data_IF_251133080643
#
_entry.id   IF_251133080643
#
_cell.length_a   1.000
_cell.length_b   1.000
_cell.length_c   1.000
_cell.angle_alpha   90.00
_cell.angle_beta   90.00
_cell.angle_gamma   90.00
#
_symmetry.space_group_name_H-M   'P 1'
#
loop_
_entity.id
_entity.type
_entity.pdbx_description
1 polymer ?
#
# COMPACT_ATOMS: atom_id res chain seq x y z
N UNK A 1 26.86 -4.82 -36.28
CA UNK A 1 26.34 -4.56 -34.85
C UNK A 1 26.04 -4.15 -34.09
N UNK A 2 24.95 -4.09 -33.56
CA UNK A 2 24.30 -3.40 -32.00
C UNK A 2 24.50 -3.75 -30.98
N UNK A 3 25.19 -3.06 -30.21
CA UNK A 3 24.98 -3.05 -28.87
C UNK A 3 23.66 -3.31 -28.61
N UNK A 4 23.41 -3.51 -26.82
CA UNK A 4 21.82 -3.43 -26.27
C UNK A 4 21.72 -1.92 -25.79
N UNK A 5 20.30 -1.93 -26.33
CA UNK A 5 19.88 -0.17 -25.96
C UNK A 5 18.22 -0.52 -25.60
N UNK A 6 17.84 0.44 -24.67
CA UNK A 6 16.40 0.39 -23.70
C UNK A 6 15.68 1.19 -25.04
N UNK A 7 14.62 0.79 -25.54
CA UNK A 7 13.37 1.29 -26.19
C UNK A 7 13.06 2.56 -25.33
N UNK A 8 13.45 3.00 -23.97
CA UNK A 8 13.00 3.74 -23.11
C UNK A 8 13.28 3.60 -21.70
N UNK A 9 14.55 3.87 -21.28
CA UNK A 9 15.32 4.23 -20.15
C UNK A 9 14.92 5.16 -18.72
N UNK A 10 13.66 5.41 -19.08
CA UNK A 10 12.41 6.26 -18.26
C UNK A 10 12.10 5.04 -16.83
N UNK A 11 12.31 5.01 -16.04
CA UNK A 11 11.50 3.95 -14.97
C UNK A 11 10.17 3.98 -14.92
N UNK A 12 9.85 2.76 -15.23
CA UNK A 12 8.08 2.91 -15.58
C UNK A 12 7.69 2.25 -13.97
N UNK A 13 6.35 2.84 -13.23
CA UNK A 13 5.54 2.74 -12.24
C UNK A 13 4.19 1.98 -12.86
N UNK A 14 3.94 0.76 -12.33
CA UNK A 14 3.18 -0.31 -12.70
C UNK A 14 2.42 -0.14 -11.34
N UNK A 15 0.71 0.37 -10.92
CA UNK A 15 -0.27 0.35 -10.05
C UNK A 15 -1.51 -0.34 -10.84
N UNK A 16 -1.49 -1.31 -9.63
CA UNK A 16 -2.55 -2.31 -10.22
C UNK A 16 -3.25 -3.25 -8.63
N UNK A 17 -4.72 -3.35 -9.09
CA UNK A 17 -5.23 -3.89 -7.76
C UNK A 17 -4.75 -5.51 -7.67
N UNK A 18 -4.97 -5.26 -5.34
CA UNK A 18 -5.28 -7.06 -5.32
C UNK A 18 -5.58 -8.21 -6.27
N UNK A 19 -5.13 -8.47 -6.26
CA UNK A 19 -5.41 -10.20 -7.27
C UNK A 19 -5.74 -9.91 -8.70
N UNK A 20 -4.93 -8.76 -9.11
CA UNK A 20 -4.80 -8.48 -10.65
C UNK A 20 -3.28 -8.83 -10.99
N UNK A 21 -3.67 -9.69 -12.34
CA UNK A 21 -2.04 -10.02 -13.42
C UNK A 21 -1.77 -8.65 -14.14
N UNK A 22 -0.10 -8.81 -13.82
CA UNK A 22 0.26 -7.82 -14.70
C UNK A 22 1.69 -8.02 -15.42
N UNK A 23 2.16 -7.55 -16.31
CA UNK A 23 3.57 -7.61 -17.22
C UNK A 23 3.89 -6.37 -17.27
N UNK A 24 6.01 -6.84 -17.04
CA UNK A 24 6.66 -5.53 -17.17
C UNK A 24 7.39 -6.25 -18.31
N UNK A 25 6.95 -5.51 -19.38
CA UNK A 25 7.57 -5.30 -20.75
C UNK A 25 9.10 -4.71 -20.98
N UNK A 26 10.43 -5.39 -21.06
CA UNK A 26 11.56 -4.60 -20.98
C UNK A 26 11.86 -4.66 -22.37
N UNK A 27 11.18 -3.98 -23.01
CA UNK A 27 11.79 -3.34 -24.54
C UNK A 27 13.04 -3.05 -24.57
N UNK A 28 14.11 -4.06 -24.91
CA UNK A 28 15.55 -3.83 -25.79
C UNK A 28 15.68 -4.08 -26.85
N UNK A 29 16.37 -3.48 -27.63
CA UNK A 29 17.13 -3.59 -29.01
C UNK A 29 18.47 -3.73 -29.02
N UNK A 30 18.77 -4.90 -30.07
CA UNK A 30 20.34 -5.30 -30.14
C UNK A 30 20.31 -6.29 -30.84
N UNK A 31 21.96 -6.59 -32.06
CA UNK A 31 21.86 -7.82 -32.52
C UNK A 31 23.25 -8.14 -32.20
N UNK A 32 23.43 -9.21 -31.52
CA UNK A 32 22.51 -10.38 -31.77
C UNK A 32 21.21 -10.39 -30.70
N UNK A 33 20.46 -10.66 -30.63
CA UNK A 33 18.93 -10.50 -29.76
C UNK A 33 19.93 -10.61 -28.44
N UNK A 34 19.46 -9.25 -27.33
CA UNK A 34 19.57 -9.23 -26.45
C UNK A 34 19.12 -10.46 -25.04
N UNK A 35 20.11 -11.19 -24.31
CA UNK A 35 19.71 -11.99 -23.61
C UNK A 35 19.04 -10.95 -22.12
N UNK A 36 17.95 -11.29 -21.28
CA UNK A 36 17.52 -10.42 -20.49
C UNK A 36 17.31 -11.40 -18.84
N UNK A 37 17.95 -10.34 -18.12
CA UNK A 37 17.79 -11.19 -17.10
C UNK A 37 16.94 -10.50 -15.99
N UNK A 38 16.07 -10.38 -15.11
CA UNK A 38 15.34 -10.08 -14.22
C UNK A 38 15.46 -10.55 -12.99
N UNK A 39 15.68 -9.16 -12.01
CA UNK A 39 15.88 -9.49 -10.53
C UNK A 39 15.21 -8.55 -9.42
N UNK A 40 14.28 -9.20 -8.42
CA UNK A 40 13.63 -8.56 -7.69
C UNK A 40 14.52 -8.55 -6.44
N UNK A 41 14.78 -7.56 -5.66
CA UNK A 41 15.32 -7.58 -4.13
C UNK A 41 16.35 -8.05 -4.34
N UNK A 42 17.26 -7.76 -5.82
CA UNK A 42 18.47 -7.75 -5.80
C UNK A 42 18.91 -9.58 -6.69
N UNK A 43 17.56 -10.11 -6.36
CA UNK A 43 17.29 -12.00 -6.44
C UNK A 43 17.34 -11.99 -8.24
N UNK A 44 17.78 -12.96 -8.68
CA UNK A 44 17.40 -13.34 -10.34
C UNK A 44 16.19 -14.34 -10.14
N UNK A 45 14.91 -13.39 -10.54
CA UNK A 45 14.02 -14.24 -10.56
C UNK A 45 13.39 -15.20 -12.06
N UNK A 46 14.05 -14.36 -12.86
CA UNK A 46 13.28 -14.82 -14.67
C UNK A 46 14.77 -14.61 -15.40
N UNK A 47 14.99 -15.47 -16.57
CA UNK A 47 16.09 -15.34 -17.49
C UNK A 47 15.53 -15.76 -19.03
N UNK A 48 15.73 -14.84 -20.16
CA UNK A 48 16.09 -15.15 -21.52
C UNK A 48 14.62 -14.99 -21.89
N UNK A 49 13.31 -13.90 -20.83
CA UNK A 49 12.16 -13.56 -21.63
C UNK A 49 11.85 -11.99 -21.26
N UNK A 50 11.57 -11.28 -22.21
CA UNK A 50 11.55 -9.68 -21.87
C UNK A 50 10.17 -9.06 -21.14
N UNK A 51 9.30 -9.64 -20.98
CA UNK A 51 8.28 -9.70 -20.29
C UNK A 51 7.97 -10.57 -19.20
N UNK A 52 8.21 -10.15 -18.10
CA UNK A 52 7.81 -10.92 -17.03
C UNK A 52 6.59 -10.57 -16.16
N UNK A 53 5.37 -11.62 -16.17
CA UNK A 53 4.43 -11.81 -15.82
C UNK A 53 4.44 -11.97 -14.48
N UNK A 54 3.46 -11.57 -13.70
CA UNK A 54 3.17 -11.39 -11.92
C UNK A 54 1.76 -11.66 -12.14
N UNK A 55 1.27 -12.86 -11.61
CA UNK A 55 0.14 -13.30 -11.63
C UNK A 55 -0.56 -12.67 -9.79
N UNK A 56 -1.80 -13.01 -9.69
CA UNK A 56 -2.29 -12.67 -8.68
C UNK A 56 -1.35 -11.54 -7.81
N UNK A 57 -1.93 -10.61 -8.15
CA UNK A 57 -0.95 -9.64 -7.24
C UNK A 57 -1.38 -9.68 -5.68
N UNK A 58 -0.08 -9.64 -4.95
CA UNK A 58 0.02 -9.29 -3.28
C UNK A 58 1.06 -8.26 -3.00
N UNK A 59 0.95 -8.12 -1.76
CA UNK A 59 1.68 -7.18 -1.10
C UNK A 59 3.63 -7.20 -1.51
N UNK A 60 3.63 -8.77 -1.80
CA UNK A 60 4.81 -9.53 -1.51
C UNK A 60 5.37 -9.07 -2.75
N UNK A 61 4.85 -9.08 -3.91
CA UNK A 61 4.89 -8.83 -5.32
C UNK A 61 5.47 -7.03 -5.03
N UNK A 62 5.08 -6.46 -4.19
CA UNK A 62 5.23 -4.88 -4.15
C UNK A 62 6.77 -4.34 -4.26
N UNK A 63 7.52 -3.34 -5.11
CA UNK A 63 8.60 -2.75 -4.77
C UNK A 63 9.12 -2.77 -6.21
N UNK A 64 10.45 -2.69 -6.18
CA UNK A 64 11.37 -2.47 -7.52
C UNK A 64 11.90 -3.84 -8.01
N UNK A 65 11.75 -3.79 -9.49
CA UNK A 65 12.24 -4.84 -10.51
C UNK A 65 12.91 -4.05 -11.39
N UNK A 66 14.08 -4.92 -11.82
CA UNK A 66 15.63 -4.44 -12.42
C UNK A 66 15.77 -5.31 -13.72
N UNK A 67 15.68 -5.11 -14.75
CA UNK A 67 15.31 -5.53 -16.00
C UNK A 67 16.86 -5.52 -16.40
N UNK A 68 17.99 -6.80 -16.12
CA UNK A 68 19.54 -6.73 -17.38
C UNK A 68 19.59 -6.98 -18.50
N UNK A 69 19.91 -6.28 -19.46
CA UNK A 69 20.03 -7.07 -20.96
C UNK A 69 21.73 -6.70 -21.40
N UNK A 70 22.00 -7.98 -22.15
CA UNK A 70 23.49 -7.81 -22.82
C UNK A 70 23.11 -8.88 -23.62
N UNK A 71 24.31 -8.40 -24.85
CA UNK A 71 24.91 -9.31 -25.76
C UNK A 71 26.52 -9.51 -25.65
N UNK A 72 27.09 -9.93 -26.88
CA UNK A 72 28.56 -10.29 -27.19
C UNK A 72 28.97 -8.80 -27.48
N UNK A 73 28.46 -7.57 -27.91
CA UNK A 73 29.14 -6.68 -27.46
C UNK A 73 28.47 -5.66 -26.99
N UNK A 74 27.67 -6.04 -26.04
CA UNK A 74 27.99 -4.77 -24.41
C UNK A 74 26.68 -5.23 -23.50
N UNK A 75 27.18 -4.83 -22.30
CA UNK A 75 25.87 -4.60 -21.08
C UNK A 75 26.59 -4.86 -19.91
N UNK A 76 26.31 -5.98 -18.73
CA UNK A 76 24.55 -5.39 -18.64
C UNK A 76 24.14 -3.86 -18.60
N UNK A 77 23.24 -3.41 -19.63
CA UNK A 77 22.75 -2.15 -18.93
C UNK A 77 21.24 -3.01 -18.38
N UNK A 78 20.72 -1.85 -17.33
CA UNK A 78 19.68 -2.08 -16.83
C UNK A 78 18.38 -1.51 -16.46
N UNK A 79 17.07 -1.58 -16.45
CA UNK A 79 16.16 -0.68 -16.32
C UNK A 79 15.46 -0.98 -15.23
N UNK A 80 15.29 0.36 -14.55
CA UNK A 80 14.08 -0.16 -13.14
C UNK A 80 12.70 -0.25 -13.52
N UNK A 81 12.10 -0.89 -12.69
CA UNK A 81 10.53 -0.94 -12.88
C UNK A 81 10.14 -0.94 -10.81
N UNK A 82 8.83 -0.35 -11.17
CA UNK A 82 8.80 -0.50 -9.66
C UNK A 82 6.86 -0.72 -9.40
N UNK A 83 6.73 -1.64 -8.90
CA UNK A 83 5.11 -2.24 -8.75
C UNK A 83 5.02 -1.76 -7.29
N UNK A 84 3.34 -1.21 -7.29
CA UNK A 84 2.59 -0.38 -6.38
C UNK A 84 1.00 -1.36 -6.54
N UNK A 85 0.42 -1.87 -5.14
CA UNK A 85 -0.49 -2.24 -5.44
C UNK A 85 -1.86 -1.07 -4.79
N UNK A 86 -2.79 -1.50 -5.21
CA UNK A 86 -4.08 -0.83 -4.66
C UNK A 86 -4.90 -1.50 -4.03
N UNK A 87 -5.22 -1.44 -3.26
CA UNK A 87 -6.40 -2.46 -2.05
C UNK A 87 -8.00 -1.99 -1.61
N UNK A 88 -8.58 -2.16 -1.35
CA UNK A 88 -9.77 -2.01 -1.04
C UNK A 88 -9.22 -2.01 0.94
N UNK A 89 -10.03 -0.76 1.48
CA UNK A 89 -9.94 -0.74 3.01
C UNK A 89 -9.74 -1.76 3.53
N UNK A 90 -8.98 -1.29 5.02
CA UNK A 90 -9.56 -2.35 6.25
C UNK A 90 -9.04 -1.16 7.57
N UNK A 91 -9.94 -1.51 7.61
CA UNK A 91 -10.37 -0.96 9.17
C UNK A 91 -10.80 -1.77 10.26
N UNK A 92 -10.23 -0.80 11.35
CA UNK A 92 -10.20 -1.59 12.90
C UNK A 92 -10.37 -0.17 13.68
N UNK A 93 -11.16 -0.65 14.97
CA UNK A 93 -11.49 0.83 16.04
C UNK A 93 -11.03 -0.03 17.75
N UNK A 94 -10.21 0.74 18.07
CA UNK A 94 -9.30 0.53 19.22
C UNK A 94 -9.87 1.56 20.34
N UNK A 95 -9.69 1.04 21.83
CA UNK A 95 -10.04 1.96 23.06
C UNK A 95 -8.98 2.24 23.75
N UNK A 96 -8.27 3.14 23.61
CA UNK A 96 -7.04 3.53 24.99
C UNK A 96 -7.20 4.46 26.06
N UNK A 97 -6.36 4.25 26.84
CA UNK A 97 -7.15 5.44 27.86
C UNK A 97 -5.89 6.79 26.96
N UNK A 98 -6.89 8.16 27.44
CA UNK A 98 -6.03 9.12 27.30
C UNK A 98 -5.38 9.88 27.72
N UNK A 99 -4.27 10.63 28.07
CA UNK A 99 -3.08 11.09 28.66
C UNK A 99 -2.83 12.36 28.15
N UNK A 100 -2.90 13.43 29.05
CA UNK A 100 -2.16 14.43 29.09
C UNK A 100 -0.86 14.97 30.12
N UNK A 101 0.55 14.72 29.49
CA UNK A 101 1.37 13.91 29.98
C UNK A 101 1.18 12.82 30.83
N UNK A 102 1.77 13.00 31.88
CA UNK A 102 1.15 11.45 32.78
C UNK A 102 0.07 11.48 33.64
N UNK A 103 -0.83 12.46 33.81
CA UNK A 103 -2.42 12.78 33.78
C UNK A 103 -2.80 11.56 32.75
N UNK A 104 -4.22 10.90 33.78
CA UNK A 104 -5.45 10.30 32.90
C UNK A 104 -6.49 11.31 32.53
N UNK A 105 -6.75 11.73 31.26
CA UNK A 105 -7.69 12.65 31.32
C UNK A 105 -8.93 11.96 30.76
N UNK A 106 -8.79 10.31 30.21
CA UNK A 106 -10.48 9.75 29.88
C UNK A 106 -9.69 8.61 28.80
N UNK A 107 -10.93 8.54 27.84
CA UNK A 107 -10.54 7.66 27.18
C UNK A 107 -10.63 7.95 25.84
N UNK A 108 -9.73 7.48 24.60
CA UNK A 108 -9.92 7.74 23.02
C UNK A 108 -10.35 6.64 22.66
N UNK A 109 -11.35 6.65 21.88
CA UNK A 109 -11.50 6.22 20.48
C UNK A 109 -11.05 6.30 19.30
N UNK A 110 -10.39 4.94 18.84
CA UNK A 110 -9.69 5.44 17.74
C UNK A 110 -9.83 5.04 16.44
N UNK A 111 -10.51 5.12 15.34
CA UNK A 111 -10.72 4.69 14.04
C UNK A 111 -9.43 4.56 12.84
N UNK A 112 -8.44 3.20 12.83
CA UNK A 112 -7.75 3.13 11.79
C UNK A 112 -8.17 2.23 10.53
N UNK A 113 -7.30 3.12 9.60
CA UNK A 113 -7.38 1.64 8.41
C UNK A 113 -6.29 1.68 7.56
N UNK A 114 -5.93 0.58 6.53
CA UNK A 114 -5.24 1.01 5.74
C UNK A 114 -6.11 0.76 4.67
N UNK A 115 -5.25 1.52 2.57
CA UNK A 115 -5.98 1.11 1.91
C UNK A 115 -5.39 2.07 0.91
N UNK A 116 -5.17 1.95 -0.23
CA UNK A 116 -4.83 2.11 -1.58
C UNK A 116 -5.38 2.49 -2.72
N UNK A 117 -6.08 3.51 -2.90
CA UNK A 117 -5.57 4.93 -2.86
C UNK A 117 -6.48 5.22 -1.31
N UNK A 118 -5.81 6.43 -0.95
CA UNK A 118 -6.27 6.35 0.87
C UNK A 118 -7.54 6.92 0.94
N UNK A 119 -7.80 5.85 2.29
CA UNK A 119 -9.25 5.97 2.51
C UNK A 119 -10.04 7.03 2.97
N UNK A 120 -11.31 7.33 2.86
CA UNK A 120 -11.91 8.48 3.67
C UNK A 120 -12.27 7.60 4.88
N UNK A 121 -12.32 8.14 6.54
CA UNK A 121 -12.83 7.04 7.62
C UNK A 121 -14.10 8.02 8.12
N UNK A 122 -14.86 7.45 8.75
CA UNK A 122 -16.07 7.84 9.29
C UNK A 122 -16.31 7.19 10.59
N UNK A 123 -16.46 7.74 11.90
CA UNK A 123 -16.74 7.27 13.33
C UNK A 123 -18.52 7.48 13.50
N UNK A 124 -18.83 5.97 13.52
CA UNK A 124 -20.02 6.39 14.18
C UNK A 124 -20.57 5.54 16.00
N UNK A 125 -20.89 6.02 16.65
CA UNK A 125 -21.73 5.61 17.42
C UNK A 125 -23.01 5.27 17.57
N UNK A 126 -23.55 3.84 17.92
CA UNK A 126 -24.95 3.54 17.81
C UNK A 126 -25.54 3.99 16.39
N UNK A 127 -24.64 3.57 15.85
CA UNK A 127 -25.26 4.57 14.07
C UNK A 127 -25.18 6.12 13.89
N UNK A 128 -24.92 6.64 14.57
CA UNK A 128 -25.20 8.03 14.32
C UNK A 128 -23.76 8.33 14.36
N UNK A 129 -23.69 9.72 13.52
CA UNK A 129 -21.89 9.94 13.21
C UNK A 129 -21.76 10.70 14.38
N UNK A 130 -20.42 10.26 14.50
CA UNK A 130 -19.65 11.37 15.64
C UNK A 130 -19.10 12.31 15.18
N UNK A 131 -19.02 13.75 15.95
CA UNK A 131 -18.54 14.36 15.38
C UNK A 131 -17.16 14.89 15.98
N UNK A 132 -16.68 16.24 15.83
CA UNK A 132 -15.41 16.51 16.27
C UNK A 132 -14.08 15.33 16.44
N UNK A 133 -13.40 14.55 15.51
CA UNK A 133 -12.78 13.65 15.28
C UNK A 133 -11.12 14.31 14.68
N UNK A 134 -10.18 13.70 15.59
CA UNK A 134 -9.23 14.35 15.35
C UNK A 134 -8.46 13.39 14.46
N UNK A 135 -8.31 14.29 13.04
CA UNK A 135 -6.98 12.77 11.79
C UNK A 135 -5.63 12.97 11.90
N UNK A 136 -4.89 12.26 11.84
CA UNK A 136 -3.80 11.58 12.37
C UNK A 136 -3.34 10.32 10.61
N UNK A 137 -2.14 10.70 10.11
CA UNK A 137 -1.43 9.46 9.54
C UNK A 137 -0.01 8.65 9.93
N UNK A 138 0.31 8.24 9.90
CA UNK A 138 1.63 7.55 9.96
C UNK A 138 2.27 6.44 9.27
N UNK A 139 3.03 6.64 8.71
CA UNK A 139 3.30 4.83 7.97
C UNK A 139 3.86 4.18 8.72
N UNK A 140 3.74 2.92 8.59
CA UNK A 140 3.73 1.76 8.52
C UNK A 140 5.32 1.30 8.55
N UNK A 141 5.57 0.73 9.86
CA UNK A 141 7.00 0.32 9.71
C UNK A 141 7.31 -0.98 9.23
N UNK A 142 8.34 -0.85 8.44
CA UNK A 142 8.27 -2.02 7.74
C UNK A 142 7.88 -2.65 6.26
N UNK A 143 6.51 -1.32 6.17
CA UNK A 143 5.81 -1.96 5.10
C UNK A 143 5.44 -0.21 4.21
N UNK A 144 5.63 -0.02 2.87
CA UNK A 144 5.40 0.97 2.04
C UNK A 144 3.60 1.37 2.06
N UNK A 145 3.60 1.62 3.45
CA UNK A 145 1.91 1.71 3.59
C UNK A 145 1.89 2.78 4.87
N UNK A 146 0.76 3.56 4.47
CA UNK A 146 0.39 4.86 5.73
C UNK A 146 -0.75 4.26 6.23
N UNK A 147 -1.31 4.28 7.79
CA UNK A 147 -1.71 3.77 8.52
C UNK A 147 -2.85 5.53 8.62
N UNK A 148 -4.00 5.26 8.34
CA UNK A 148 -4.95 6.64 8.38
C UNK A 148 -5.58 6.23 9.76
N UNK A 149 -6.17 7.57 10.51
CA UNK A 149 -6.78 7.16 11.36
C UNK A 149 -7.74 8.69 11.68
N UNK A 150 -8.66 8.28 12.54
CA UNK A 150 -9.66 9.25 13.16
C UNK A 150 -9.84 9.02 14.68
N UNK A 151 -9.62 9.95 15.57
CA UNK A 151 -9.86 9.91 17.24
C UNK A 151 -10.98 10.31 18.12
N UNK A 152 -11.89 9.98 18.56
CA UNK A 152 -12.68 10.55 19.77
C UNK A 152 -12.06 10.54 21.11
N UNK A 153 -11.45 11.85 21.79
CA UNK A 153 -11.85 11.92 23.17
C UNK A 153 -12.82 11.49 23.61
N UNK A 154 -13.26 11.19 24.58
CA UNK A 154 -13.84 10.99 25.49
C UNK A 154 -13.34 11.60 27.13
N UNK A 155 -14.11 12.86 27.53
CA UNK A 155 -13.46 13.20 28.64
C UNK A 155 -14.71 13.21 29.98
N UNK A 156 -14.47 13.07 31.25
CA UNK A 156 -15.60 12.61 32.00
C UNK A 156 -16.82 12.18 31.80
N UNK A 157 -16.15 10.49 31.44
CA UNK A 157 -16.90 9.50 31.05
C UNK A 157 -18.30 9.04 31.73
N UNK A 158 -19.38 8.76 31.18
CA UNK A 158 -20.29 8.36 31.66
C UNK A 158 -21.39 7.63 31.09
N UNK A 159 -21.89 6.40 31.56
CA UNK A 159 -22.41 5.06 30.87
C UNK A 159 -23.34 5.70 29.97
N UNK A 160 -24.06 6.56 30.49
CA UNK A 160 -25.41 6.68 29.80
C UNK A 160 -24.82 7.53 28.33
N UNK A 161 -23.65 8.62 28.40
CA UNK A 161 -23.67 9.10 27.00
C UNK A 161 -22.19 8.13 26.41
N UNK A 162 -21.40 7.59 26.63
CA UNK A 162 -20.56 6.97 26.60
C UNK A 162 -20.02 5.39 25.86
N UNK A 163 -21.48 4.59 26.46
CA UNK A 163 -21.84 3.44 26.26
C UNK A 163 -22.50 3.19 24.76
N UNK A 164 -21.55 2.37 24.26
CA UNK A 164 -22.23 2.11 22.86
C UNK A 164 -21.51 1.00 21.97
N UNK A 165 -21.73 1.08 20.85
CA UNK A 165 -21.06 0.28 19.13
C UNK A 165 -20.66 1.28 19.09
N UNK A 166 -19.24 1.52 18.79
CA UNK A 166 -18.19 2.39 17.94
C UNK A 166 -18.18 1.46 16.67
N UNK A 167 -18.40 2.25 15.55
CA UNK A 167 -18.08 1.38 14.22
C UNK A 167 -17.35 3.13 13.36
N UNK A 168 -15.92 1.77 12.86
CA UNK A 168 -15.53 2.79 12.04
C UNK A 168 -15.62 2.22 10.29
N UNK A 169 -16.05 3.12 9.51
CA UNK A 169 -16.39 3.26 8.01
C UNK A 169 -14.94 3.14 7.24
N UNK A 170 -13.95 2.61 6.49
CA UNK A 170 -13.33 2.98 5.90
C UNK A 170 -13.43 2.82 4.49
N UNK A 171 -13.26 3.87 3.66
CA UNK A 171 -13.73 3.69 2.04
C UNK A 171 -12.47 4.53 0.95
N UNK A 172 -12.20 3.37 -0.37
CA UNK A 172 -11.90 4.16 -1.06
C UNK A 172 -12.62 3.61 -2.33
N UNK A 173 -11.85 4.00 -3.84
CA UNK A 173 -12.52 3.49 -5.20
C UNK A 173 -12.77 2.64 -5.00
N UNK A 174 -12.43 1.32 -4.48
CA UNK A 174 -11.92 0.08 -4.71
C UNK A 174 -12.72 -0.84 -3.57
N UNK A 175 -13.53 -0.08 -2.22
CA UNK A 175 -14.46 -0.55 -1.47
C UNK A 175 -14.79 0.01 -0.57
N UNK A 176 -15.07 -0.79 0.84
CA UNK A 176 -15.99 -0.68 1.92
C UNK A 176 -15.15 -1.29 3.05
N UNK A 177 -14.82 -0.94 4.14
CA UNK A 177 -14.79 -1.93 5.08
C UNK A 177 -14.98 -1.45 6.42
N UNK A 178 -16.05 -1.73 7.29
CA UNK A 178 -16.17 -1.98 8.71
C UNK A 178 -16.03 -2.67 10.01
N UNK A 179 -15.32 -1.70 10.93
CA UNK A 179 -14.83 -2.75 11.85
C UNK A 179 -15.66 -1.70 12.98
N UNK A 180 -15.95 -2.99 14.41
CA UNK A 180 -16.74 -2.34 15.50
C UNK A 180 -16.65 -2.65 16.49
N UNK A 181 -16.64 -1.77 18.00
CA UNK A 181 -16.16 -2.01 19.04
C UNK A 181 -17.31 -1.93 19.97
N UNK A 182 -17.61 -2.91 20.55
CA UNK A 182 -18.99 -2.40 21.94
C UNK A 182 -18.47 -1.93 23.27
#
# INVERSE_FOLDING_TARGET
MIHPTFVSETTETIISEEGSDIALDCKVLGNPKPSIKWRAKDELIKSDQQVLEIKNLTFDHMGSYKCEASNKFGGPISKSFFVFLNFSPKSYVSLAPSYSGSQLEGLQVKCMAIGEPQPALTLTKNGHLVKNTIESSKPVRGLNLTEYSISLNLSSISFERDLGTYTCEARNELGVHKSSLE
#
